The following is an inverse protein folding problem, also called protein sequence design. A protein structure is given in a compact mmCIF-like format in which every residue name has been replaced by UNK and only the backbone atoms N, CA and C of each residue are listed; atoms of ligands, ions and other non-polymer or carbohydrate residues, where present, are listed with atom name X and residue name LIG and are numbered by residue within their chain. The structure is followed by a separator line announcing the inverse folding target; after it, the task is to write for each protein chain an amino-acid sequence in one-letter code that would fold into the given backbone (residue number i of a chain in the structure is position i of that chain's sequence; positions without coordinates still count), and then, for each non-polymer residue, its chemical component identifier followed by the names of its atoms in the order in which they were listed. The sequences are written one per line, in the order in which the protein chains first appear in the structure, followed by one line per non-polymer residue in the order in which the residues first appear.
data_IF_470324256238
#
_entry.id   IF_470324256238
#
_cell.length_a   1.000
_cell.length_b   1.000
_cell.length_c   1.000
_cell.angle_alpha   90.00
_cell.angle_beta   90.00
_cell.angle_gamma   90.00
#
_symmetry.space_group_name_H-M   'P 1'
#
loop_
_entity.id
_entity.type
_entity.pdbx_description
1 polymer ?
#
# COMPACT_ATOMS: atom_id res chain seq x y z
N UNK A 1 -10.59 0.26 37.77
CA UNK A 1 -11.87 0.22 36.88
C UNK A 1 -13.06 -0.37 37.49
N UNK A 2 -14.59 0.26 37.23
CA UNK A 2 -15.92 -0.03 37.98
C UNK A 2 -16.16 -1.62 36.92
N UNK A 3 -16.70 -2.39 37.93
CA UNK A 3 -17.49 -3.43 37.28
C UNK A 3 -18.46 -3.05 36.07
N UNK A 4 -18.79 -1.61 36.08
CA UNK A 4 -19.74 -0.83 35.16
C UNK A 4 -18.84 -0.80 33.58
N UNK A 5 -17.71 -0.47 33.68
CA UNK A 5 -16.98 -0.05 32.89
C UNK A 5 -16.42 -1.06 32.61
N UNK A 6 -15.97 -2.23 32.98
CA UNK A 6 -15.33 -3.41 32.58
C UNK A 6 -16.55 -3.91 31.34
N UNK A 7 -17.78 -4.41 31.94
CA UNK A 7 -18.95 -4.57 31.23
C UNK A 7 -19.25 -4.06 30.09
N UNK A 8 -19.09 -2.32 29.87
CA UNK A 8 -19.28 -1.24 28.36
C UNK A 8 -17.78 -1.85 27.31
N UNK A 9 -16.91 -2.03 27.99
CA UNK A 9 -15.83 -2.27 27.48
C UNK A 9 -15.48 -3.89 26.25
N UNK A 10 -16.18 -4.83 27.53
CA UNK A 10 -16.78 -6.24 27.10
C UNK A 10 -17.66 -6.19 26.03
N UNK A 11 -18.80 -5.38 25.82
CA UNK A 11 -19.65 -4.90 24.65
C UNK A 11 -18.94 -4.63 24.06
N UNK A 12 -18.51 -3.14 23.66
CA UNK A 12 -17.37 -3.07 22.64
C UNK A 12 -16.60 -3.81 22.24
N UNK A 13 -15.27 -4.49 22.27
CA UNK A 13 -14.88 -5.48 22.19
C UNK A 13 -15.70 -6.14 20.71
N UNK A 14 -16.96 -6.81 21.17
CA UNK A 14 -17.59 -7.55 20.64
C UNK A 14 -18.76 -7.11 19.39
N UNK A 15 -18.84 -5.83 19.53
CA UNK A 15 -19.94 -5.30 18.78
C UNK A 15 -19.11 -4.11 17.73
N UNK A 16 -17.86 -3.49 18.29
CA UNK A 16 -16.99 -2.64 17.67
C UNK A 16 -16.98 -3.14 15.85
N UNK A 17 -17.50 -2.16 15.19
CA UNK A 17 -17.15 -2.28 13.65
C UNK A 17 -15.84 -1.66 13.16
N UNK A 18 -15.62 -0.54 13.77
CA UNK A 18 -14.21 -0.03 13.59
C UNK A 18 -13.26 -1.10 14.11
N UNK A 19 -11.58 -1.36 12.88
CA UNK A 19 -11.33 -2.45 13.56
C UNK A 19 -9.86 -1.07 14.59
N UNK A 20 -9.91 0.31 14.68
CA UNK A 20 -9.20 0.62 15.41
C UNK A 20 -10.15 1.09 16.94
N UNK A 21 -10.91 1.13 16.81
CA UNK A 21 -12.04 1.28 18.00
C UNK A 21 -11.47 -0.27 18.92
N UNK A 22 -11.73 -1.19 18.51
CA UNK A 22 -11.57 -2.67 18.45
C UNK A 22 -10.06 -2.92 19.12
N UNK A 23 -9.44 -2.71 18.35
CA UNK A 23 -8.11 -2.91 18.61
C UNK A 23 -7.64 -2.03 20.07
N UNK A 24 -8.12 -0.91 20.35
CA UNK A 24 -7.96 -0.08 21.31
C UNK A 24 -8.54 -0.49 22.73
N UNK A 25 -9.61 -0.90 22.43
CA UNK A 25 -10.65 -1.47 23.54
C UNK A 25 -10.05 -2.86 24.10
N UNK A 26 -9.23 -3.80 23.04
CA UNK A 26 -8.90 -4.75 23.92
C UNK A 26 -7.33 -4.64 24.25
N UNK A 27 -6.40 -3.74 23.55
CA UNK A 27 -4.88 -3.29 25.09
C UNK A 27 -5.54 -2.50 26.44
N UNK A 28 -6.95 -1.68 26.29
CA UNK A 28 -7.30 -1.41 27.78
C UNK A 28 -7.97 -2.73 28.45
N UNK A 29 -8.63 -3.08 27.97
CA UNK A 29 -9.29 -4.86 28.22
C UNK A 29 -8.30 -5.63 29.31
N UNK A 30 -7.02 -5.64 28.32
CA UNK A 30 -5.75 -6.34 28.82
C UNK A 30 -4.97 -5.62 29.50
N UNK A 31 -4.45 -4.34 29.39
CA UNK A 31 -4.20 -3.83 31.05
C UNK A 31 -5.29 -3.61 32.15
N UNK A 32 -6.44 -3.53 32.10
CA UNK A 32 -7.18 -3.74 33.47
C UNK A 32 -7.06 -5.12 33.81
N UNK A 33 -7.12 -5.97 32.98
CA UNK A 33 -7.12 -7.92 33.48
C UNK A 33 -5.56 -7.64 34.44
N UNK A 34 -4.81 -7.28 34.52
CA UNK A 34 -3.55 -7.19 35.09
C UNK A 34 -2.27 -7.29 33.82
N UNK A 35 -2.56 -7.69 32.36
CA UNK A 35 -1.65 -8.10 31.96
C UNK A 35 -0.49 -7.02 31.71
N UNK A 36 0.60 -7.19 31.78
CA UNK A 36 1.91 -6.33 31.22
C UNK A 36 2.34 -6.14 29.86
N UNK A 37 2.87 -4.61 30.04
CA UNK A 37 2.50 -3.97 28.40
C UNK A 37 3.66 -4.90 27.36
N UNK A 38 4.32 -5.84 27.70
CA UNK A 38 5.88 -6.46 27.08
C UNK A 38 4.59 -7.62 26.54
N UNK A 39 3.83 -8.25 27.42
CA UNK A 39 3.07 -9.26 26.88
C UNK A 39 1.72 -9.17 26.04
N UNK A 40 1.66 -7.91 26.18
CA UNK A 40 0.27 -7.36 25.27
C UNK A 40 0.67 -6.89 23.98
N UNK A 41 2.14 -6.62 24.01
CA UNK A 41 2.84 -5.92 22.52
C UNK A 41 3.07 -7.73 21.71
N UNK A 42 3.52 -8.77 22.28
CA UNK A 42 3.42 -9.85 21.97
C UNK A 42 2.43 -10.43 21.23
N UNK A 43 1.63 -10.47 21.71
CA UNK A 43 0.26 -10.94 21.46
C UNK A 43 -0.55 -10.11 20.24
N UNK A 44 -0.67 -8.44 20.38
CA UNK A 44 -1.46 -7.80 19.28
C UNK A 44 -0.22 -7.27 18.58
N UNK A 45 1.35 -7.57 18.66
CA UNK A 45 1.73 -7.68 17.48
C UNK A 45 2.04 -5.85 17.59
N UNK A 46 2.11 -5.25 18.45
CA UNK A 46 1.77 -3.66 18.31
C UNK A 46 3.13 -3.26 19.02
N UNK A 47 3.69 -2.08 18.89
CA UNK A 47 4.68 -1.09 19.41
C UNK A 47 4.41 -0.71 21.02
N UNK A 48 5.06 -1.04 22.26
CA UNK A 48 5.55 -0.82 23.78
C UNK A 48 4.76 0.94 23.94
N UNK A 49 5.16 1.48 22.69
CA UNK A 49 4.69 3.27 23.00
C UNK A 49 3.07 3.28 22.71
N UNK A 50 2.57 2.48 21.94
CA UNK A 50 1.29 2.24 21.21
C UNK A 50 0.54 1.98 22.25
N UNK A 51 0.73 0.93 23.19
CA UNK A 51 0.25 0.48 23.89
C UNK A 51 0.06 1.75 24.91
N UNK A 52 1.10 2.45 25.50
CA UNK A 52 1.05 3.27 26.62
C UNK A 52 0.41 4.51 26.13
N UNK A 53 0.70 4.76 25.15
CA UNK A 53 -0.60 5.76 24.80
C UNK A 53 -1.85 5.67 24.72
N UNK A 54 -2.30 4.74 24.00
CA UNK A 54 -3.33 4.23 24.23
C UNK A 54 -4.41 3.91 25.58
N UNK A 55 -3.28 3.36 26.67
CA UNK A 55 -3.58 3.42 28.27
C UNK A 55 -3.41 5.00 28.81
N UNK A 56 -2.94 5.75 28.39
CA UNK A 56 -2.84 7.02 29.08
C UNK A 56 -4.04 8.02 28.39
N UNK A 57 -4.30 7.46 27.04
CA UNK A 57 -5.32 8.13 26.44
C UNK A 57 -6.85 7.92 27.13
N UNK A 58 -6.71 6.76 27.33
CA UNK A 58 -7.72 6.16 27.49
C UNK A 58 -8.33 6.42 29.68
N UNK A 59 -7.19 6.76 29.98
CA UNK A 59 -7.56 7.17 31.56
C UNK A 59 -7.54 8.53 31.76
N UNK A 60 -6.69 9.09 30.74
CA UNK A 60 -7.39 11.18 30.85
C UNK A 60 -8.86 11.11 30.05
N UNK A 61 -9.49 10.91 29.11
CA UNK A 61 -9.89 10.54 28.33
C UNK A 61 -11.48 9.87 28.20
N UNK A 62 -11.08 8.62 28.94
CA UNK A 62 -12.20 7.56 29.03
C UNK A 62 -12.85 7.11 27.80
N UNK A 63 -14.08 6.69 27.53
CA UNK A 63 -14.23 6.07 26.10
C UNK A 63 -13.98 6.54 25.03
N UNK A 64 -14.11 8.15 25.02
CA UNK A 64 -13.69 8.66 23.84
C UNK A 64 -12.15 8.93 23.34
N UNK A 65 -11.75 7.88 24.16
CA UNK A 65 -9.89 7.66 23.24
C UNK A 65 -10.03 6.31 22.47
N UNK A 66 -11.19 5.65 22.21
CA UNK A 66 -11.19 4.65 21.88
C UNK A 66 -11.54 4.91 20.23
N UNK A 67 -12.42 5.79 19.90
CA UNK A 67 -12.74 6.20 18.36
C UNK A 67 -11.55 6.98 18.16
N UNK A 68 -11.49 6.55 17.09
CA UNK A 68 -10.77 6.66 15.81
C UNK A 68 -10.50 8.28 15.63
N UNK A 69 -9.76 9.63 15.81
CA UNK A 69 -9.48 10.39 15.46
C UNK A 69 -9.33 10.58 13.71
N UNK A 70 -9.90 10.38 13.36
CA UNK A 70 -9.78 10.44 11.19
C UNK A 70 -9.48 11.86 11.44
N UNK A 71 -8.72 12.52 11.25
CA UNK A 71 -8.24 13.68 10.45
C UNK A 71 -9.09 13.74 9.59
N UNK A 72 -9.86 14.75 9.03
CA UNK A 72 -9.97 14.78 7.28
C UNK A 72 -8.90 15.32 6.92
N UNK A 73 -8.55 14.25 6.21
CA UNK A 73 -6.93 14.36 5.16
C UNK A 73 -7.56 15.12 4.17
N UNK A 74 -6.17 14.99 3.35
CA UNK A 74 -6.60 16.56 2.06
C UNK A 74 -7.76 15.55 1.26
N UNK A 75 -8.91 16.83 1.01
CA UNK A 75 -9.86 16.17 0.06
C UNK A 75 -9.61 15.54 -1.15
N UNK A 76 -10.73 14.64 -1.40
CA UNK A 76 -10.22 13.63 -2.72
C UNK A 76 -9.92 14.71 -3.35
N UNK A 77 -8.54 14.52 -4.43
CA UNK A 77 -8.33 15.12 -5.84
C UNK A 77 -9.77 14.50 -6.88
N UNK A 78 -10.12 13.24 -6.71
CA UNK A 78 -10.59 12.52 -8.02
C UNK A 78 -11.90 12.55 -7.34
N UNK A 79 -12.71 13.36 -8.28
CA UNK A 79 -14.61 13.70 -7.76
C UNK A 79 -15.15 12.08 -8.33
N UNK A 80 -16.23 11.67 -7.87
CA UNK A 80 -16.88 10.62 -8.19
C UNK A 80 -17.74 10.29 -9.29
N UNK A 81 -17.55 11.61 -9.81
CA UNK A 81 -17.80 11.19 -11.24
C UNK A 81 -16.86 10.76 -11.78
N UNK A 82 -15.56 11.24 -12.12
CA UNK A 82 -14.04 11.11 -12.39
C UNK A 82 -14.05 9.37 -12.01
N UNK A 83 -14.29 9.20 -10.91
CA UNK A 83 -13.92 7.38 -10.40
C UNK A 83 -15.17 6.47 -11.17
N UNK A 84 -16.37 7.13 -11.48
CA UNK A 84 -17.82 6.39 -11.99
C UNK A 84 -16.96 6.06 -13.56
N UNK A 85 -16.74 7.00 -14.18
CA UNK A 85 -15.83 7.26 -15.89
C UNK A 85 -14.99 5.95 -15.50
N UNK A 86 -13.94 6.46 -14.60
CA UNK A 86 -12.90 5.11 -14.57
C UNK A 86 -12.97 3.91 -14.78
N UNK A 87 -14.12 3.74 -13.48
CA UNK A 87 -14.79 2.22 -13.49
C UNK A 87 -15.68 2.36 -14.79
N UNK A 88 -16.15 2.86 -15.65
CA UNK A 88 -16.96 2.55 -16.58
C UNK A 88 -15.41 2.37 -18.01
N UNK A 89 -14.73 2.88 -17.84
CA UNK A 89 -13.57 3.10 -19.23
C UNK A 89 -12.83 1.41 -18.48
N UNK A 90 -12.88 1.02 -17.40
CA UNK A 90 -12.20 -0.45 -17.03
C UNK A 90 -12.75 -1.20 -17.21
N UNK A 91 -14.26 -1.33 -17.36
CA UNK A 91 -15.01 -2.37 -17.52
C UNK A 91 -15.46 -2.55 -19.17
N UNK A 92 -15.19 -1.85 -19.93
CA UNK A 92 -15.63 -1.78 -21.41
C UNK A 92 -14.01 -2.56 -22.03
N UNK A 93 -14.52 -3.21 -23.47
CA UNK A 93 -13.67 -4.15 -23.95
C UNK A 93 -12.73 -2.82 -24.30
N UNK A 94 -11.26 -3.58 -24.74
CA UNK A 94 -10.36 -2.65 -25.19
C UNK A 94 -11.03 -2.09 -26.60
N UNK A 95 -11.59 -3.16 -27.52
CA UNK A 95 -12.31 -2.83 -29.26
C UNK A 95 -13.07 -1.81 -29.42
N UNK A 96 -13.90 -1.68 -28.13
CA UNK A 96 -14.61 -0.65 -28.06
C UNK A 96 -14.38 0.77 -27.67
N UNK A 97 -13.05 0.51 -26.69
CA UNK A 97 -12.81 1.85 -26.31
C UNK A 97 -11.88 2.81 -27.00
N UNK A 98 -11.14 1.32 -28.56
CA UNK A 98 -10.29 2.34 -29.35
C UNK A 98 -10.71 3.21 -30.32
N UNK A 99 -12.41 2.45 -30.75
CA UNK A 99 -12.75 3.89 -31.06
C UNK A 99 -13.08 4.95 -30.93
N UNK A 100 -13.63 4.77 -29.42
CA UNK A 100 -14.19 6.18 -28.43
C UNK A 100 -12.79 6.96 -28.69
N UNK A 101 -11.40 6.62 -27.99
CA UNK A 101 -10.57 7.38 -28.19
C UNK A 101 -9.83 8.16 -29.17
N UNK A 102 -9.90 7.43 -30.89
CA UNK A 102 -10.02 8.22 -31.89
C UNK A 102 -10.96 9.00 -32.34
N UNK A 103 -12.39 9.13 -31.73
CA UNK A 103 -13.10 10.09 -31.74
C UNK A 103 -12.66 11.28 -31.15
N UNK A 104 -11.96 10.77 -29.94
CA UNK A 104 -11.76 11.85 -28.93
C UNK A 104 -10.25 12.99 -29.42
N UNK A 105 -9.02 11.98 -30.44
CA UNK A 105 -8.12 12.39 -30.97
C UNK A 105 -8.49 13.24 -32.02
N UNK A 106 -9.28 13.36 -32.59
CA UNK A 106 -9.68 14.10 -33.77
C UNK A 106 -10.42 15.62 -33.33
N UNK A 107 -11.07 15.44 -32.16
CA UNK A 107 -11.31 16.68 -31.12
C UNK A 107 -10.00 17.65 -31.22
N UNK A 108 -9.04 17.06 -30.25
CA UNK A 108 -7.99 17.71 -30.04
C UNK A 108 -7.31 18.17 -30.55
N UNK A 109 -6.97 17.79 -32.19
CA UNK A 109 -6.17 17.93 -33.17
C UNK A 109 -7.02 19.69 -34.20
N UNK A 110 -8.36 19.55 -33.95
CA UNK A 110 -9.08 21.10 -33.79
C UNK A 110 -8.84 21.89 -33.30
N UNK A 111 -7.93 22.07 -31.48
CA UNK A 111 -7.94 23.04 -31.06
C UNK A 111 -6.14 23.03 -31.03
N UNK A 112 -5.22 22.61 -32.09
CA UNK A 112 -4.18 22.42 -31.79
C UNK A 112 -3.53 23.99 -33.13
N UNK A 113 -4.21 24.61 -33.21
CA UNK A 113 -3.41 25.56 -33.82
C UNK A 113 -3.70 26.97 -33.23
N UNK A 114 -3.73 26.74 -31.68
CA UNK A 114 -2.68 28.08 -30.76
C UNK A 114 -1.87 27.31 -30.69
N UNK A 115 -0.94 28.01 -30.79
CA UNK A 115 0.22 28.34 -30.69
C UNK A 115 1.52 27.90 -29.77
N UNK A 116 2.38 26.68 -29.58
CA UNK A 116 3.49 26.68 -28.38
C UNK A 116 4.20 27.58 -28.65
N UNK A 117 4.11 28.78 -27.53
CA UNK A 117 5.31 29.61 -26.87
C UNK A 117 6.22 28.47 -25.91
N UNK A 118 7.49 28.29 -26.83
CA UNK A 118 8.22 27.03 -26.09
C UNK A 118 9.04 28.38 -25.23
N UNK A 119 8.56 27.71 -24.10
CA UNK A 119 9.71 28.57 -22.49
C UNK A 119 10.62 27.66 -22.23
N UNK A 120 11.85 27.74 -22.96
CA UNK A 120 12.99 27.50 -22.79
C UNK A 120 12.98 27.26 -21.19
N UNK A 121 13.08 26.14 -20.40
CA UNK A 121 13.76 26.41 -19.10
C UNK A 121 15.44 26.47 -18.73
N UNK A 122 15.72 27.34 -18.17
CA UNK A 122 17.25 27.97 -17.91
C UNK A 122 17.45 26.78 -16.90
N UNK A 123 18.82 26.13 -18.17
CA UNK A 123 19.28 24.73 -17.77
C UNK A 123 20.51 25.43 -16.14
N UNK A 124 20.18 24.41 -15.61
CA UNK A 124 20.76 24.63 -13.88
C UNK A 124 22.74 24.04 -14.20
N UNK A 125 23.49 25.35 -14.61
CA UNK A 125 24.75 25.02 -14.68
C UNK A 125 25.58 24.51 -13.11
N UNK A 126 24.97 23.92 -12.74
CA UNK A 126 25.69 22.84 -11.26
C UNK A 126 25.48 21.42 -11.28
N UNK A 127 24.47 20.91 -11.87
CA UNK A 127 24.00 19.79 -12.03
C UNK A 127 25.68 19.08 -12.70
N UNK A 128 25.94 19.32 -13.99
CA UNK A 128 26.99 18.96 -14.72
C UNK A 128 28.36 18.39 -14.22
N UNK A 129 28.47 19.33 -12.52
CA UNK A 129 29.90 19.07 -12.51
C UNK A 129 29.98 17.86 -11.20
N UNK A 130 28.88 17.30 -10.88
CA UNK A 130 28.75 16.21 -9.82
C UNK A 130 28.81 15.03 -10.98
N UNK A 131 28.08 14.69 -11.63
CA UNK A 131 28.30 13.52 -12.73
C UNK A 131 29.16 13.54 -13.48
N UNK A 132 30.16 14.13 -13.98
CA UNK A 132 31.50 13.83 -14.45
C UNK A 132 33.09 13.53 -13.12
N UNK A 133 32.26 13.58 -11.63
CA UNK A 133 32.95 13.18 -10.54
C UNK A 133 32.88 11.88 -10.53
N UNK A 134 31.15 11.72 -10.46
CA UNK A 134 30.84 10.18 -10.07
C UNK A 134 30.87 8.88 -11.08
N UNK A 135 31.09 9.11 -12.11
CA UNK A 135 31.67 8.55 -13.38
C UNK A 135 32.73 7.28 -13.49
N UNK A 136 34.02 7.47 -12.71
CA UNK A 136 34.92 6.58 -12.82
C UNK A 136 34.46 5.26 -11.76
N UNK A 137 33.57 5.79 -10.59
CA UNK A 137 33.51 5.05 -9.62
C UNK A 137 32.10 3.62 -9.44
N UNK A 138 30.83 4.45 -10.52
CA UNK A 138 30.30 3.15 -10.89
C UNK A 138 30.63 2.31 -12.03
N UNK A 139 31.99 2.61 -12.45
CA UNK A 139 32.60 1.67 -13.72
C UNK A 139 33.57 0.34 -12.24
N UNK A 140 33.34 0.59 -11.72
CA UNK A 140 34.24 -0.63 -10.46
C UNK A 140 33.33 -1.57 -9.45
N UNK A 141 31.60 -1.26 -9.19
CA UNK A 141 30.97 -2.12 -8.56
C UNK A 141 30.37 -3.21 -9.55
N UNK A 142 30.77 -3.60 -10.20
CA UNK A 142 30.26 -4.49 -11.44
C UNK A 142 31.13 -6.16 -10.61
N UNK A 143 30.24 -7.09 -9.83
CA UNK A 143 31.42 -7.96 -9.51
C UNK A 143 31.94 -8.53 -10.96
N UNK A 144 32.98 -9.63 -10.56
CA UNK A 144 33.54 -9.94 -11.74
C UNK A 144 32.80 -11.08 -12.43
N UNK A 145 32.98 -11.66 -13.46
CA UNK A 145 32.47 -12.09 -14.32
C UNK A 145 32.90 -13.84 -14.18
N UNK A 146 33.46 -14.06 -12.77
CA UNK A 146 34.35 -15.66 -12.86
C UNK A 146 33.35 -16.78 -12.28
N UNK A 147 32.52 -16.45 -11.53
CA UNK A 147 31.03 -17.50 -11.02
C UNK A 147 29.57 -17.38 -11.25
N UNK A 148 30.20 -17.97 -12.77
CA UNK A 148 28.93 -19.03 -13.11
C UNK A 148 29.63 -20.04 -12.21
N UNK A 149 29.03 -20.72 -11.14
CA UNK A 149 28.98 -21.58 -10.30
C UNK A 149 28.77 -23.34 -11.68
N UNK A 150 29.33 -24.15 -11.34
CA UNK A 150 29.14 -25.52 -11.73
C UNK A 150 28.18 -26.48 -11.41
N UNK A 151 27.38 -26.86 -12.84
CA UNK A 151 26.56 -28.39 -12.46
C UNK A 151 26.04 -28.22 -11.08
N UNK A 152 24.52 -28.19 -11.07
CA UNK A 152 23.72 -29.16 -10.52
C UNK A 152 23.51 -30.46 -11.41
N UNK A 153 24.45 -31.61 -11.22
CA UNK A 153 23.70 -33.18 -11.66
C UNK A 153 23.00 -33.75 -10.77
N UNK A 154 21.76 -33.43 -11.02
CA UNK A 154 21.00 -34.34 -9.95
C UNK A 154 20.48 -35.52 -11.26
N UNK A 155 20.82 -36.75 -10.68
CA UNK A 155 20.38 -37.98 -11.22
C UNK A 155 19.25 -38.52 -11.02
N UNK A 156 18.08 -37.94 -11.07
CA UNK A 156 16.70 -38.66 -11.55
C UNK A 156 15.89 -38.14 -12.95
N UNK A 157 16.44 -38.79 -13.67
CA UNK A 157 15.61 -38.96 -15.43
C UNK A 157 15.25 -40.14 -15.57
N UNK A 158 14.25 -40.78 -14.49
CA UNK A 158 14.40 -41.95 -14.74
C UNK A 158 12.82 -42.33 -14.09
N UNK A 159 11.41 -42.38 -14.00
CA UNK A 159 10.53 -42.38 -14.09
C UNK A 159 9.00 -41.52 -14.18
N UNK A 160 9.24 -41.74 -15.46
CA UNK A 160 8.32 -40.93 -16.55
C UNK A 160 7.85 -42.03 -17.26
N UNK A 161 5.87 -42.70 -16.60
CA UNK A 161 5.74 -43.45 -17.50
C UNK A 161 4.78 -42.61 -18.44
N UNK A 162 5.11 -42.34 -19.91
CA UNK A 162 4.66 -42.54 -21.08
C UNK A 162 3.18 -41.98 -21.49
N UNK A 163 3.14 -41.25 -22.04
CA UNK A 163 1.78 -41.34 -23.28
C UNK A 163 0.53 -40.92 -23.15
N UNK A 164 -0.10 -40.34 -23.74
CA UNK A 164 -1.33 -40.34 -24.08
C UNK A 164 -1.96 -39.21 -24.75
N UNK A 165 -1.94 -38.03 -25.74
CA UNK A 165 -2.63 -37.42 -26.36
C UNK A 165 -3.89 -38.15 -27.05
N UNK A 166 -5.03 -38.00 -26.59
CA UNK A 166 -6.16 -37.90 -27.75
C UNK A 166 -7.25 -36.63 -27.49
N UNK A 167 -7.56 -35.81 -28.14
CA UNK A 167 -8.65 -35.31 -28.43
C UNK A 167 -9.72 -36.42 -29.18
N UNK A 168 -11.07 -36.28 -28.73
CA UNK A 168 -12.13 -36.29 -29.51
C UNK A 168 -13.39 -36.11 -29.24
N UNK A 169 -14.57 -35.33 -29.31
CA UNK A 169 -15.84 -35.38 -29.58
C UNK A 169 -16.69 -35.35 -27.87
#
# INVERSE_FOLDING_TARGET
MSMEEGRKLQRITRTAKDPVRLRRAIVVMMSAQGQSVPAITSLMQVTDDYVRDVIHAFNERGFEALDPKWSGGRPPTISQDTRERICLIARTVPAELRVLVELDRVRVRRTAVLRPQRHRPPQPRQAERRYRRLRPELRQAGPPQDQLRPELTHPQLDQLPGRGCVTSH
#
